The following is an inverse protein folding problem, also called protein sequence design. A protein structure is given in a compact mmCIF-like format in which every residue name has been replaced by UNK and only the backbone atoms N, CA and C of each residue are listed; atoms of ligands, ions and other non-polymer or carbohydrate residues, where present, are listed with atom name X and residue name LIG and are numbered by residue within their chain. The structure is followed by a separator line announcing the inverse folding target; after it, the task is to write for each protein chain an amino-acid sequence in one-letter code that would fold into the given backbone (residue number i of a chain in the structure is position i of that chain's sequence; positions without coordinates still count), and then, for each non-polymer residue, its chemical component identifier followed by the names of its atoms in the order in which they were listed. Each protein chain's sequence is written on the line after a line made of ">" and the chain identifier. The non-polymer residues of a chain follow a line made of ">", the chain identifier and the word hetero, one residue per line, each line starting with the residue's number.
data_IF_857694302002
#
_entry.id   IF_857694302002
#
_cell.length_a   1.000
_cell.length_b   1.000
_cell.length_c   1.000
_cell.angle_alpha   90.00
_cell.angle_beta   90.00
_cell.angle_gamma   90.00
#
_symmetry.space_group_name_H-M   'P 1'
#
loop_
_entity.id
_entity.type
_entity.pdbx_description
1 polymer ?
#
# COMPACT_ATOMS: atom_id res chain seq x y z
N UNK A 1 14.63 -5.31 -14.98
CA UNK A 1 13.29 -5.25 -13.32
C UNK A 1 13.43 -6.73 -12.53
N UNK A 2 13.57 -6.18 -11.47
CA UNK A 2 13.70 -7.57 -10.41
C UNK A 2 12.29 -8.35 -10.41
N UNK A 3 12.43 -9.43 -9.98
CA UNK A 3 11.64 -10.57 -10.17
C UNK A 3 11.34 -10.67 -8.21
N UNK A 4 10.54 -12.18 -7.56
CA UNK A 4 10.77 -13.26 -6.51
C UNK A 4 12.38 -13.17 -5.99
N UNK A 5 13.38 -13.72 -7.75
CA UNK A 5 14.41 -14.45 -7.04
C UNK A 5 15.50 -12.88 -6.43
N UNK A 6 15.04 -11.88 -7.12
CA UNK A 6 15.79 -10.58 -6.30
C UNK A 6 15.47 -9.93 -5.27
N UNK A 7 14.35 -10.18 -5.01
CA UNK A 7 13.36 -9.93 -3.63
C UNK A 7 14.03 -11.07 -2.99
N UNK A 8 13.97 -11.63 -2.96
CA UNK A 8 14.66 -13.04 -1.97
C UNK A 8 15.95 -13.18 -1.62
N UNK A 9 17.03 -13.10 -2.49
CA UNK A 9 18.36 -12.61 -2.01
C UNK A 9 18.39 -11.56 -1.70
N UNK A 10 17.66 -10.40 -1.95
CA UNK A 10 17.87 -8.96 -1.14
C UNK A 10 17.50 -8.89 0.15
N UNK A 11 16.28 -9.07 0.59
CA UNK A 11 15.85 -9.51 1.91
C UNK A 11 16.32 -11.02 3.13
N UNK A 12 17.20 -11.60 2.05
CA UNK A 12 17.85 -12.85 2.79
C UNK A 12 19.21 -12.00 3.43
N UNK A 13 19.66 -10.91 2.59
CA UNK A 13 20.86 -10.43 3.07
C UNK A 13 20.58 -9.47 3.57
N UNK A 14 19.11 -8.96 4.13
CA UNK A 14 19.43 -8.11 5.42
C UNK A 14 18.45 -8.18 6.60
N UNK A 15 18.98 -7.49 7.37
CA UNK A 15 17.63 -7.62 9.04
C UNK A 15 17.36 -6.54 8.97
N UNK A 16 15.94 -6.46 9.71
CA UNK A 16 15.56 -5.08 9.68
C UNK A 16 14.64 -4.41 8.93
N UNK A 17 14.71 -4.88 7.86
CA UNK A 17 14.28 -3.88 6.33
C UNK A 17 13.32 -3.21 6.43
N UNK A 18 13.26 -2.18 6.10
CA UNK A 18 11.92 -1.02 5.39
C UNK A 18 11.67 -1.19 4.37
N UNK A 19 10.65 -1.66 4.45
CA UNK A 19 10.15 -1.48 2.93
C UNK A 19 8.93 -0.74 3.05
N UNK A 20 8.50 -0.08 1.79
CA UNK A 20 8.04 0.70 1.04
C UNK A 20 6.67 0.36 0.05
N UNK A 21 5.86 -0.32 -0.10
CA UNK A 21 4.94 -0.66 -1.43
C UNK A 21 4.34 0.27 -1.95
N UNK A 22 4.40 0.89 -3.26
CA UNK A 22 3.83 1.67 -3.97
C UNK A 22 2.52 1.95 -4.35
N UNK A 23 1.59 2.13 -4.47
CA UNK A 23 0.58 2.55 -5.37
C UNK A 23 0.78 3.45 -6.13
N UNK A 24 -0.53 3.18 -7.43
CA UNK A 24 -0.60 4.67 -8.56
C UNK A 24 -0.83 5.96 -8.01
N UNK A 25 -1.33 6.22 -6.96
CA UNK A 25 -1.46 7.60 -6.74
C UNK A 25 -1.25 8.23 -5.82
N UNK A 26 -0.45 7.53 -4.77
CA UNK A 26 1.18 8.43 -4.43
C UNK A 26 2.16 8.31 -5.19
N UNK A 27 2.37 7.58 -6.21
CA UNK A 27 3.41 7.96 -7.62
C UNK A 27 2.77 9.12 -7.74
N UNK A 28 1.65 9.27 -8.33
CA UNK A 28 1.25 9.91 -9.18
C UNK A 28 1.24 11.91 -8.27
N UNK A 29 1.10 11.31 -6.58
CA UNK A 29 1.38 12.58 -5.77
C UNK A 29 2.40 13.09 -5.59
N UNK A 30 3.62 11.89 -5.60
CA UNK A 30 5.40 12.23 -5.53
C UNK A 30 5.78 13.12 -6.88
N UNK A 31 4.95 12.47 -7.99
CA UNK A 31 5.43 12.83 -9.28
C UNK A 31 4.97 14.32 -9.41
N UNK A 32 4.05 14.82 -9.10
CA UNK A 32 3.58 15.94 -9.32
C UNK A 32 3.98 17.23 -8.29
N UNK A 33 4.33 16.87 -7.04
CA UNK A 33 5.07 17.72 -6.01
C UNK A 33 6.70 17.42 -5.54
N UNK A 34 7.32 16.90 -6.81
CA UNK A 34 9.24 16.33 -6.71
C UNK A 34 9.74 17.65 -6.15
N UNK A 35 9.11 18.66 -7.11
CA UNK A 35 9.84 20.14 -6.44
C UNK A 35 9.85 20.44 -5.16
N UNK A 36 9.09 19.83 -4.18
CA UNK A 36 8.97 20.78 -2.45
C UNK A 36 9.11 18.90 -2.12
N UNK A 37 8.83 18.20 -2.34
CA UNK A 37 8.97 16.73 -1.48
C UNK A 37 10.23 15.75 -2.49
N UNK A 38 11.45 16.66 -2.14
CA UNK A 38 12.67 15.74 -3.32
C UNK A 38 12.81 13.86 -2.59
N UNK A 39 12.53 13.06 -3.81
CA UNK A 39 12.92 11.73 -4.01
C UNK A 39 14.30 11.24 -2.95
N UNK A 40 14.78 11.79 -2.70
CA UNK A 40 16.60 11.72 -1.56
C UNK A 40 15.60 11.81 -0.39
N UNK A 41 14.81 12.17 0.32
CA UNK A 41 14.03 12.87 1.39
C UNK A 41 13.01 11.93 1.69
N UNK A 42 12.08 11.86 0.76
CA UNK A 42 10.69 10.78 1.27
C UNK A 42 11.34 9.51 1.21
N UNK A 43 12.01 9.43 0.48
CA UNK A 43 12.15 8.09 0.09
C UNK A 43 13.62 7.16 1.27
N UNK A 44 14.17 8.30 2.10
CA UNK A 44 15.22 8.13 2.87
C UNK A 44 15.12 7.22 3.88
N UNK A 45 13.97 7.01 4.33
CA UNK A 45 13.98 6.11 5.42
C UNK A 45 13.72 4.46 5.32
N UNK A 46 13.44 4.39 3.50
CA UNK A 46 13.07 2.83 3.55
C UNK A 46 14.37 2.50 2.58
N UNK A 47 14.71 1.28 3.29
CA UNK A 47 15.35 0.21 2.51
C UNK A 47 15.69 -0.59 1.13
N UNK A 48 14.08 -0.73 0.65
CA UNK A 48 13.60 -0.95 -0.36
C UNK A 48 12.34 -0.25 -0.89
N UNK A 49 11.98 -0.69 -1.83
CA UNK A 49 10.33 -0.04 -2.58
C UNK A 49 10.18 -1.20 -3.48
N UNK A 50 9.07 -1.32 -3.29
CA UNK A 50 8.57 -2.78 -4.18
C UNK A 50 7.02 -2.11 -4.87
N UNK A 51 7.18 -2.21 -6.27
CA UNK A 51 6.04 -2.24 -6.99
C UNK A 51 5.17 -3.25 -7.15
N UNK A 52 3.78 -3.32 -7.23
CA UNK A 52 3.01 -4.66 -7.87
C UNK A 52 2.91 -4.21 -9.25
N UNK A 53 2.94 -5.42 -10.02
CA UNK A 53 2.83 -5.33 -11.18
C UNK A 53 1.60 -4.88 -11.72
N UNK A 54 0.56 -4.83 -11.07
CA UNK A 54 -0.63 -4.20 -11.39
C UNK A 54 -0.30 -2.95 -11.34
N UNK A 55 0.43 -2.29 -10.55
CA UNK A 55 0.74 -0.75 -10.09
C UNK A 55 1.69 -0.30 -11.78
N UNK A 56 2.26 -1.15 -11.64
CA UNK A 56 3.56 -1.00 -12.82
C UNK A 56 2.49 -0.87 -14.36
N UNK A 57 1.76 -1.36 -14.61
CA UNK A 57 0.97 -1.46 -15.65
C UNK A 57 0.25 -0.42 -15.95
N UNK A 58 -0.23 0.31 -14.69
CA UNK A 58 -1.27 1.22 -14.88
C UNK A 58 -0.25 3.32 -14.69
N UNK A 59 1.01 2.90 -14.44
CA UNK A 59 1.60 4.30 -14.50
C UNK A 59 2.69 3.95 -15.74
N UNK A 60 3.26 2.14 -16.31
CA UNK A 60 3.99 2.33 -16.53
C UNK A 60 4.33 2.91 -18.70
N UNK A 61 2.76 3.17 -18.90
CA UNK A 61 2.68 3.88 -19.76
C UNK A 61 3.19 5.64 -19.79
N UNK A 62 3.30 5.97 -19.37
CA UNK A 62 3.86 7.73 -19.14
C UNK A 62 4.97 7.95 -18.74
N UNK A 63 5.84 7.81 -19.69
CA UNK A 63 7.16 7.82 -19.84
C UNK A 63 7.99 9.17 -18.32
N UNK A 64 6.98 10.54 -17.84
CA UNK A 64 7.63 11.18 -16.87
C UNK A 64 7.71 10.16 -15.87
N UNK A 65 6.62 9.58 -15.50
CA UNK A 65 6.45 8.60 -14.00
C UNK A 65 6.81 7.84 -13.84
N UNK A 66 7.00 6.78 -15.38
CA UNK A 66 8.22 5.60 -15.36
C UNK A 66 9.68 6.32 -14.88
N UNK A 67 10.31 7.27 -15.90
CA UNK A 67 11.80 8.36 -15.64
C UNK A 67 11.41 8.66 -14.05
N UNK A 68 10.58 8.82 -13.39
CA UNK A 68 10.77 9.34 -12.06
C UNK A 68 11.18 7.91 -10.92
N UNK A 69 9.81 7.13 -11.23
CA UNK A 69 9.97 6.16 -10.73
C UNK A 69 11.50 5.27 -10.74
N UNK A 70 11.86 5.44 -11.35
CA UNK A 70 13.29 4.44 -11.97
C UNK A 70 14.48 5.42 -11.47
N UNK A 71 14.32 6.98 -11.11
CA UNK A 71 15.23 7.76 -10.65
C UNK A 71 15.24 7.35 -9.06
N UNK A 72 14.27 7.04 -8.48
CA UNK A 72 14.44 6.93 -7.01
C UNK A 72 15.82 6.12 -6.29
N UNK A 73 16.26 6.93 -5.33
CA UNK A 73 17.46 6.46 -5.28
C UNK A 73 17.40 5.36 -4.24
N UNK A 74 16.61 4.21 -4.16
CA UNK A 74 16.60 2.85 -3.33
C UNK A 74 16.74 2.01 -4.66
N UNK A 75 17.04 0.71 -3.80
CA UNK A 75 16.49 -0.60 -4.75
C UNK A 75 15.21 -0.45 -4.95
N UNK A 76 14.82 -1.03 -5.93
CA UNK A 76 13.42 -0.76 -6.33
C UNK A 76 13.02 -2.29 -7.17
N UNK A 77 12.67 -3.43 -6.71
CA UNK A 77 11.47 -4.17 -7.39
C UNK A 77 10.36 -4.13 -7.99
N UNK A 78 9.90 -4.88 -8.99
CA UNK A 78 8.36 -5.09 -9.10
C UNK A 78 8.11 -6.08 -8.79
N UNK A 79 6.81 -6.14 -8.41
CA UNK A 79 6.66 -7.76 -8.13
C UNK A 79 5.44 -7.96 -8.53
N UNK A 80 5.48 -9.16 -9.86
CA UNK A 80 3.79 -9.39 -10.39
C UNK A 80 3.15 -10.69 -9.33
N UNK A 81 1.90 -10.51 -9.57
CA UNK A 81 0.85 -11.32 -8.54
C UNK A 81 1.07 -12.54 -9.45
N UNK A 82 0.82 -12.94 -10.61
CA UNK A 82 0.62 -14.03 -10.99
C UNK A 82 1.85 -14.70 -10.99
N UNK A 83 3.12 -14.06 -11.29
CA UNK A 83 4.67 -15.08 -11.21
C UNK A 83 4.96 -14.94 -9.76
N UNK A 84 4.89 -14.21 -8.65
CA UNK A 84 6.12 -13.98 -7.78
C UNK A 84 4.91 -14.45 -6.55
N UNK A 85 3.95 -14.40 -6.57
CA UNK A 85 3.30 -14.34 -5.11
C UNK A 85 3.11 -16.07 -4.69
N UNK A 86 3.07 -16.72 -5.32
CA UNK A 86 3.15 -18.20 -5.60
C UNK A 86 3.98 -19.03 -4.61
N UNK A 87 5.18 -18.15 -4.86
CA UNK A 87 6.37 -18.60 -4.44
C UNK A 87 6.90 -18.63 -2.70
N UNK A 88 6.30 -17.18 -2.40
CA UNK A 88 6.11 -16.93 -1.15
C UNK A 88 5.27 -17.39 -0.18
N UNK A 89 4.45 -18.20 -0.31
CA UNK A 89 3.23 -18.81 -0.07
C UNK A 89 3.62 -20.29 0.15
N UNK A 90 4.57 -20.72 -0.33
CA UNK A 90 5.12 -22.01 -0.75
C UNK A 90 4.26 -22.69 -1.61
N UNK A 91 3.71 -22.65 -2.67
CA UNK A 91 3.63 -22.80 -3.50
C UNK A 91 1.95 -23.36 -3.76
N UNK A 92 0.50 -22.93 -2.90
CA UNK A 92 -0.43 -23.64 -2.01
C UNK A 92 -0.99 -22.51 -2.69
N UNK A 93 -1.81 -22.98 -3.52
CA UNK A 93 -2.84 -21.64 -4.70
C UNK A 93 -3.82 -21.48 -3.50
N UNK A 94 -4.63 -22.49 -3.09
CA UNK A 94 -6.02 -22.31 -2.50
C UNK A 94 -5.46 -21.61 -1.27
N UNK A 95 -4.66 -21.60 -0.88
CA UNK A 95 -3.89 -20.70 0.61
C UNK A 95 -3.64 -19.36 0.06
N UNK A 96 -3.42 -18.91 -1.12
CA UNK A 96 -3.19 -17.86 -2.04
C UNK A 96 -4.58 -17.08 -2.04
N UNK A 97 -5.58 -17.63 -2.82
CA UNK A 97 -6.65 -17.60 -2.92
C UNK A 97 -7.51 -17.41 -2.18
N UNK A 98 -7.12 -18.25 -0.97
CA UNK A 98 -7.91 -17.65 0.56
C UNK A 98 -7.41 -16.29 0.89
N UNK A 99 -6.33 -15.82 0.41
CA UNK A 99 -5.75 -14.33 1.04
C UNK A 99 -6.52 -13.34 0.20
N UNK A 100 -6.40 -13.62 -1.09
CA UNK A 100 -7.29 -12.81 -2.42
C UNK A 100 -8.37 -12.80 -1.53
N UNK A 101 -8.94 -13.55 -1.03
CA UNK A 101 -10.17 -13.54 -0.84
C UNK A 101 -10.50 -12.78 0.77
N UNK A 102 -9.88 -12.27 1.51
CA UNK A 102 -10.05 -11.79 2.66
C UNK A 102 -9.43 -10.22 1.92
N UNK A 103 -8.41 -10.10 1.43
CA UNK A 103 -7.96 -8.85 1.19
C UNK A 103 -8.71 -8.53 -0.37
N UNK A 104 -10.15 -9.04 -0.63
CA UNK A 104 -11.24 -8.46 -1.40
C UNK A 104 -12.59 -8.39 -0.48
N UNK A 105 -12.55 -8.36 0.58
CA UNK A 105 -13.94 -8.56 1.69
C UNK A 105 -14.60 -6.68 1.21
N UNK A 106 -15.68 -7.12 0.89
CA UNK A 106 -16.88 -6.22 0.31
C UNK A 106 -16.90 -5.77 -0.92
N UNK A 107 -15.59 -6.44 -1.68
CA UNK A 107 -15.80 -6.59 -3.00
C UNK A 107 -16.86 -7.61 -3.51
N UNK A 108 -17.93 -7.11 -3.98
CA UNK A 108 -18.69 -7.81 -4.44
C UNK A 108 -18.37 -8.80 -5.58
N UNK A 109 -17.99 -8.11 -6.73
CA UNK A 109 -17.23 -9.08 -8.17
C UNK A 109 -16.53 -10.31 -8.33
N UNK A 110 -15.17 -9.58 -7.11
CA UNK A 110 -14.02 -10.18 -6.89
C UNK A 110 -14.49 -11.61 -5.91
N UNK A 111 -15.31 -11.64 -4.77
CA UNK A 111 -15.90 -12.51 -4.07
C UNK A 111 -16.41 -13.57 -4.59
N UNK A 112 -17.58 -13.09 -5.43
CA UNK A 112 -18.17 -14.16 -6.46
C UNK A 112 -17.04 -14.84 -7.67
N UNK A 113 -16.85 -13.80 -8.27
CA UNK A 113 -15.02 -15.02 -8.63
C UNK A 113 -14.45 -15.87 -7.89
N UNK A 114 -14.08 -15.71 -7.03
CA UNK A 114 -13.42 -16.88 -5.80
C UNK A 114 -14.64 -17.69 -5.68
N UNK A 115 -15.68 -17.06 -5.79
CA UNK A 115 -16.67 -18.47 -4.98
C UNK A 115 -17.43 -19.47 -6.05
N UNK A 116 -16.91 -19.12 -7.29
CA UNK A 116 -17.11 -19.55 -8.68
C UNK A 116 -15.93 -20.48 -8.69
N UNK A 117 -14.82 -19.81 -8.75
CA UNK A 117 -13.87 -20.93 -9.00
C UNK A 117 -13.55 -22.17 -7.90
N UNK A 118 -13.32 -21.57 -6.55
CA UNK A 118 -14.06 -22.55 -5.50
C UNK A 118 -14.91 -23.73 -6.17
N UNK A 119 -16.09 -23.38 -6.49
CA UNK A 119 -16.77 -24.44 -6.71
C UNK A 119 -16.81 -25.19 -8.12
N UNK A 120 -16.25 -24.78 -9.51
CA UNK A 120 -16.39 -25.14 -10.36
C UNK A 120 -15.20 -25.87 -10.64
N UNK A 121 -13.63 -25.65 -9.46
CA UNK A 121 -12.85 -26.23 -9.71
C UNK A 121 -12.36 -27.27 -8.76
N UNK A 122 -11.42 -28.21 -8.71
CA UNK A 122 -11.22 -29.27 -8.28
C UNK A 122 -9.13 -29.02 -8.24
N UNK A 123 -8.79 -27.54 -9.23
CA UNK A 123 -7.68 -27.55 -9.24
C UNK A 123 -7.97 -26.46 -10.24
N UNK A 124 -7.31 -25.33 -9.40
CA UNK A 124 -7.20 -23.56 -9.88
C UNK A 124 -6.48 -23.63 -11.16
N UNK A 125 -7.06 -23.05 -12.19
CA UNK A 125 -6.42 -22.92 -13.40
C UNK A 125 -5.21 -21.68 -13.42
N UNK A 126 -3.97 -21.96 -14.03
CA UNK A 126 -2.83 -21.42 -13.79
C UNK A 126 -2.84 -19.67 -14.26
N UNK A 127 -3.96 -19.29 -14.80
CA UNK A 127 -4.32 -17.63 -14.95
C UNK A 127 -5.12 -17.40 -14.00
N UNK A 128 -5.46 -18.13 -13.42
CA UNK A 128 -6.56 -17.35 -12.01
C UNK A 128 -5.98 -15.78 -11.58
N UNK A 129 -5.13 -15.72 -11.27
CA UNK A 129 -4.81 -14.30 -10.94
C UNK A 129 -5.41 -13.34 -11.94
N UNK A 130 -4.71 -13.63 -13.27
CA UNK A 130 -5.25 -12.49 -14.36
C UNK A 130 -6.63 -12.80 -14.40
N UNK A 131 -7.18 -13.67 -14.18
CA UNK A 131 -9.02 -13.79 -14.37
C UNK A 131 -9.45 -13.67 -13.19
N UNK A 132 -8.98 -13.06 -11.75
CA UNK A 132 -9.23 -12.62 -10.67
C UNK A 132 -9.50 -10.83 -11.10
N UNK A 133 -8.37 -10.57 -11.43
CA UNK A 133 -8.25 -9.03 -11.88
C UNK A 133 -9.19 -8.65 -12.93
N UNK A 134 -9.34 -9.75 -14.35
CA UNK A 134 -10.06 -9.11 -15.12
C UNK A 134 -11.35 -9.13 -14.85
N UNK A 135 -12.15 -9.83 -14.30
CA UNK A 135 -13.38 -10.54 -13.77
C UNK A 135 -14.15 -10.01 -12.42
N UNK A 136 -12.83 -9.79 -11.37
CA UNK A 136 -13.39 -9.75 -10.00
C UNK A 136 -13.38 -7.79 -9.69
N UNK A 137 -13.39 -7.09 -11.06
CA UNK A 137 -13.42 -5.53 -10.75
C UNK A 137 -13.54 -4.85 -11.58
N UNK A 138 -14.44 -3.42 -11.14
CA UNK A 138 -14.74 -2.42 -12.09
C UNK A 138 -14.03 -1.71 -12.79
N UNK A 139 -14.20 -2.62 -13.99
CA UNK A 139 -13.53 -1.68 -15.28
C UNK A 139 -13.79 -0.62 -15.71
N UNK A 140 -12.51 0.85 -14.75
CA UNK A 140 -13.03 2.60 -15.78
C UNK A 140 -12.20 2.56 -17.06
N UNK A 141 -12.80 2.78 -18.00
CA UNK A 141 -12.14 3.37 -18.89
C UNK A 141 -11.96 5.06 -18.64
N UNK A 142 -10.62 5.59 -18.68
CA UNK A 142 -10.51 7.15 -18.39
C UNK A 142 -10.65 7.79 -19.99
N UNK A 143 -10.62 8.62 -20.00
CA UNK A 143 -10.50 9.63 -21.28
C UNK A 143 -9.45 9.51 -22.06
N UNK A 144 -8.15 9.44 -21.22
CA UNK A 144 -6.96 9.12 -21.91
C UNK A 144 -6.63 7.94 -22.82
N UNK A 145 -7.71 7.00 -22.78
CA UNK A 145 -7.62 5.97 -23.40
C UNK A 145 -7.60 4.63 -22.26
N UNK A 146 -6.56 4.87 -20.87
CA UNK A 146 -5.90 3.77 -19.99
C UNK A 146 -7.92 3.27 -19.38
N UNK A 147 -7.39 1.92 -19.22
CA UNK A 147 -8.58 0.99 -18.44
C UNK A 147 -7.97 0.99 -17.28
N UNK A 148 -8.56 1.26 -16.00
CA UNK A 148 -7.90 1.20 -14.62
C UNK A 148 -9.35 0.40 -14.15
N UNK A 149 -8.91 -0.34 -12.76
CA UNK A 149 -9.73 -1.44 -12.14
C UNK A 149 -9.87 -0.64 -10.93
N UNK A 150 -11.03 -0.37 -10.69
CA UNK A 150 -11.68 0.10 -9.03
C UNK A 150 -11.24 -0.82 -7.98
N UNK A 151 -10.39 -0.17 -6.96
CA UNK A 151 -9.98 -1.22 -5.70
C UNK A 151 -8.82 -2.69 -5.69
N UNK A 152 -8.54 -2.50 -7.57
CA UNK A 152 -7.48 -3.78 -7.73
C UNK A 152 -6.26 -3.45 -6.90
N UNK A 153 -5.76 -2.08 -7.16
CA UNK A 153 -4.51 -1.89 -6.17
C UNK A 153 -4.80 -2.00 -4.99
N UNK A 154 -5.28 -1.91 -4.09
CA UNK A 154 -5.47 -2.20 -2.89
C UNK A 154 -5.58 -3.47 -2.32
N UNK A 155 -6.42 -4.18 -2.67
CA UNK A 155 -6.22 -5.43 -2.51
C UNK A 155 -5.18 -6.17 -3.25
N UNK A 156 -3.87 -5.91 -4.23
CA UNK A 156 -2.56 -5.87 -4.39
C UNK A 156 -1.70 -5.38 -3.19
N UNK A 157 -2.00 -4.76 -3.06
CA UNK A 157 -0.78 -3.86 -1.81
C UNK A 157 -1.07 -4.70 -0.53
N UNK A 158 -2.14 -4.99 -0.13
CA UNK A 158 -2.41 -5.59 0.94
C UNK A 158 -1.89 -7.29 1.28
N UNK A 159 -2.49 -7.93 -0.38
CA UNK A 159 -1.88 -9.27 -0.37
C UNK A 159 -0.39 -9.30 -0.44
N UNK A 160 0.39 -8.43 -1.04
CA UNK A 160 1.81 -8.25 -1.21
C UNK A 160 2.26 -8.09 0.17
N UNK A 161 1.61 -6.75 1.24
CA UNK A 161 2.36 -7.21 2.84
C UNK A 161 2.04 -8.27 3.60
N UNK A 162 1.02 -9.21 3.35
CA UNK A 162 0.72 -9.75 4.32
C UNK A 162 1.69 -11.34 3.76
N UNK A 163 1.95 -11.51 2.74
CA UNK A 163 3.36 -12.33 1.97
C UNK A 163 4.51 -12.30 2.32
N UNK A 164 4.94 -10.79 2.15
CA UNK A 164 6.28 -10.53 2.74
C UNK A 164 6.32 -10.72 4.09
N UNK A 165 5.45 -10.42 5.21
CA UNK A 165 5.04 -10.64 6.30
C UNK A 165 5.47 -11.87 6.90
N UNK A 166 4.36 -13.00 5.92
CA UNK A 166 4.98 -14.41 6.24
C UNK A 166 5.93 -15.41 6.10
N UNK A 167 6.34 -14.74 4.68
CA UNK A 167 7.63 -15.30 4.41
C UNK A 167 9.39 -14.96 4.47
N UNK A 168 9.06 -14.13 5.02
CA UNK A 168 9.99 -12.96 5.50
C UNK A 168 9.90 -12.22 6.44
N UNK A 169 9.10 -12.34 7.57
CA UNK A 169 9.13 -12.21 8.94
C UNK A 169 10.85 -12.08 9.89
N UNK A 170 11.43 -12.81 9.67
CA UNK A 170 12.96 -12.45 10.51
C UNK A 170 14.19 -11.25 9.51
N UNK A 171 13.42 -10.92 8.05
CA UNK A 171 14.27 -9.77 7.82
C UNK A 171 13.98 -8.80 7.70
N UNK A 172 12.16 -8.27 8.22
CA UNK A 172 11.66 -7.32 7.82
C UNK A 172 11.33 -6.77 9.37
N UNK A 173 11.36 -5.33 9.06
CA UNK A 173 11.21 -4.17 10.39
C UNK A 173 10.30 -3.85 10.34
N UNK A 174 9.95 -3.32 8.95
CA UNK A 174 8.30 -2.65 8.65
C UNK A 174 8.04 -2.78 7.60
N UNK A 175 7.22 -3.05 7.12
CA UNK A 175 6.27 -2.07 6.21
C UNK A 175 5.13 -0.88 5.80
N UNK A 176 6.05 -0.14 4.95
CA UNK A 176 4.60 0.70 4.98
C UNK A 176 3.73 0.99 3.70
N UNK A 177 2.51 0.84 3.91
CA UNK A 177 1.66 0.64 2.18
C UNK A 177 1.53 2.41 1.87
N UNK A 178 2.09 2.71 0.99
CA UNK A 178 1.58 3.90 0.67
C UNK A 178 0.07 3.85 -0.36
N UNK A 179 -0.96 4.09 0.25
CA UNK A 179 -2.06 4.72 -0.02
C UNK A 179 -3.02 5.59 0.53
N UNK A 180 -3.83 6.03 0.19
CA UNK A 180 -4.11 7.26 1.03
C UNK A 180 -6.02 6.53 0.48
N UNK A 181 -6.08 5.66 0.15
CA UNK A 181 -7.44 5.07 0.39
C UNK A 181 -7.91 4.57 1.34
N UNK A 182 -8.62 4.77 2.17
CA UNK A 182 -9.43 3.92 3.63
C UNK A 182 -9.71 2.39 3.36
N UNK A 183 -10.06 2.26 2.29
CA UNK A 183 -10.47 0.85 1.88
C UNK A 183 -9.06 -0.19 2.15
N UNK A 184 -7.76 0.38 1.83
CA UNK A 184 -6.83 -0.04 1.93
C UNK A 184 -6.16 -0.05 3.46
N UNK A 185 -6.93 0.62 4.63
CA UNK A 185 -6.92 0.19 6.21
C UNK A 185 -7.65 -0.61 6.59
N UNK A 186 -8.65 -0.74 6.22
CA UNK A 186 -9.89 -1.62 6.25
C UNK A 186 -9.18 -2.87 5.84
N UNK A 187 -9.22 -2.92 4.79
CA UNK A 187 -8.37 -4.64 4.40
C UNK A 187 -7.66 -4.92 5.17
N UNK A 188 -6.70 -4.46 5.23
CA UNK A 188 -5.57 -4.71 6.44
C UNK A 188 -5.71 -5.35 7.53
N UNK A 189 -6.88 -4.41 8.34
CA UNK A 189 -7.18 -4.84 9.33
C UNK A 189 -8.04 -6.42 9.38
N UNK A 190 -8.88 -6.41 8.46
CA UNK A 190 -9.94 -7.91 8.17
C UNK A 190 -8.83 -9.10 8.00
N UNK A 191 -7.47 -8.44 7.02
CA UNK A 191 -7.17 -9.59 6.95
C UNK A 191 -5.86 -10.17 7.78
N UNK A 192 -5.54 -9.03 8.69
CA UNK A 192 -4.93 -9.02 10.38
C UNK A 192 -5.67 -10.26 11.29
N UNK A 193 -6.97 -9.57 10.83
CA UNK A 193 -7.90 -10.58 12.51
C UNK A 193 -8.03 -11.98 11.97
N UNK A 194 -7.55 -12.97 10.56
CA UNK A 194 -7.74 -14.24 10.15
C UNK A 194 -6.66 -14.43 9.27
N UNK A 195 -5.26 -13.61 9.69
CA UNK A 195 -4.16 -13.77 8.86
C UNK A 195 -3.59 -15.56 9.68
N UNK A 196 -4.04 -15.47 10.80
CA UNK A 196 -3.62 -17.14 11.31
C UNK A 196 -4.54 -18.35 11.38
N UNK A 197 -5.75 -18.20 10.93
CA UNK A 197 -7.04 -18.95 10.77
C UNK A 197 -6.19 -20.08 10.12
N UNK A 198 -7.04 -21.44 10.17
CA UNK A 198 -6.74 -22.46 10.13
C UNK A 198 -6.60 -22.72 8.58
N UNK A 199 -7.24 -21.84 7.75
CA UNK A 199 -7.34 -21.76 6.37
C UNK A 199 -5.68 -21.25 5.84
N UNK A 200 -5.48 -19.95 6.36
CA UNK A 200 -4.31 -19.18 6.08
C UNK A 200 -2.78 -19.13 6.86
N UNK A 201 -3.00 -20.12 8.08
CA UNK A 201 -1.42 -20.03 8.82
C UNK A 201 -0.50 -19.49 8.64
N UNK A 202 -0.92 -17.74 8.42
CA UNK A 202 0.61 -17.18 7.93
C UNK A 202 1.51 -16.41 8.74
N UNK A 203 1.29 -17.00 10.47
CA UNK A 203 2.50 -16.84 11.31
C UNK A 203 2.70 -15.52 11.47
N UNK A 204 1.57 -14.83 11.30
CA UNK A 204 1.73 -13.20 11.70
C UNK A 204 1.46 -13.13 12.90
N UNK A 205 2.60 -11.84 13.52
CA UNK A 205 2.30 -11.28 14.98
C UNK A 205 1.08 -10.50 14.53
N UNK A 206 0.53 -10.73 15.54
CA UNK A 206 -1.07 -9.68 16.40
C UNK A 206 -0.53 -8.49 15.85
N UNK A 207 0.24 -7.78 16.43
CA UNK A 207 1.08 -6.47 16.09
C UNK A 207 2.01 -6.63 14.92
N UNK A 208 1.76 -6.78 13.79
CA UNK A 208 2.70 -6.84 12.62
C UNK A 208 3.32 -4.89 12.33
N UNK A 209 4.18 -4.82 12.04
CA UNK A 209 4.95 -3.52 11.66
C UNK A 209 4.66 -2.96 10.11
N UNK A 210 3.10 -3.13 10.31
CA UNK A 210 2.15 -2.27 9.11
C UNK A 210 2.51 -1.20 9.45
N UNK A 211 2.60 -0.03 8.80
CA UNK A 211 2.51 1.63 8.50
C UNK A 211 1.65 2.27 7.39
N UNK A 212 0.82 3.42 7.16
CA UNK A 212 0.57 3.80 6.41
C UNK A 212 1.58 5.02 5.84
N UNK A 213 1.63 5.35 4.58
CA UNK A 213 2.22 6.46 3.91
C UNK A 213 1.05 6.86 2.91
N UNK A 214 0.17 7.32 3.93
CA UNK A 214 -0.85 8.18 2.78
C UNK A 214 -0.10 9.68 2.61
N UNK A 215 -0.92 10.53 1.14
CA UNK A 215 -0.42 11.73 1.23
C UNK A 215 -0.68 12.79 2.40
N UNK A 216 -1.01 12.47 3.08
CA UNK A 216 -1.65 13.40 4.56
C UNK A 216 -0.38 13.03 5.47
N UNK A 217 0.10 11.78 5.89
CA UNK A 217 1.24 11.43 6.87
C UNK A 217 2.21 11.62 5.95
N UNK A 218 2.71 12.46 4.81
CA UNK A 218 3.56 12.70 3.65
C UNK A 218 3.72 13.99 4.28
N UNK A 219 2.84 14.68 3.83
CA UNK A 219 2.84 16.39 4.19
C UNK A 219 3.16 16.46 5.72
N UNK A 220 2.30 16.02 6.70
CA UNK A 220 2.73 15.86 7.84
C UNK A 220 4.10 15.82 8.24
N UNK A 221 4.52 14.87 7.45
CA UNK A 221 5.74 14.17 8.07
C UNK A 221 6.83 15.21 7.34
N UNK A 222 6.51 15.91 6.34
CA UNK A 222 7.48 17.10 5.25
C UNK A 222 7.76 18.13 6.19
N UNK A 223 6.43 18.54 6.73
CA UNK A 223 6.44 19.44 8.04
C UNK A 223 6.85 19.58 9.15
N UNK A 224 6.80 18.34 9.86
CA UNK A 224 7.40 18.17 11.03
C UNK A 224 9.06 17.87 10.82
N UNK A 225 9.29 17.53 9.89
CA UNK A 225 10.60 17.85 8.96
C UNK A 225 11.02 19.06 8.57
N UNK A 226 10.83 20.25 8.28
CA UNK A 226 10.96 21.18 8.22
C UNK A 226 11.32 21.36 6.33
N UNK A 227 10.88 20.54 6.07
CA UNK A 227 10.82 19.88 4.14
C UNK A 227 9.95 21.20 3.34
N UNK A 228 9.09 21.48 4.20
CA UNK A 228 7.79 22.39 3.41
C UNK A 228 7.47 22.83 5.26
N UNK A 229 7.22 24.06 4.75
CA UNK A 229 6.29 25.07 5.44
C UNK A 229 5.20 24.48 5.64
N UNK A 230 3.75 25.12 6.71
CA UNK A 230 2.59 24.85 6.88
C UNK A 230 1.81 25.66 5.70
N UNK A 231 1.84 26.83 5.27
CA UNK A 231 1.37 27.26 4.60
C UNK A 231 1.19 26.57 2.82
N UNK A 232 2.55 25.88 2.48
CA UNK A 232 2.21 24.75 1.43
C UNK A 232 1.41 24.01 1.24
N UNK A 233 1.14 23.40 2.34
CA UNK A 233 -0.24 22.66 2.65
C UNK A 233 -0.94 22.70 1.51
N UNK A 234 -1.72 24.39 1.45
CA UNK A 234 -2.50 24.85 0.35
C UNK A 234 -2.11 24.23 -0.72
N UNK A 235 -1.37 23.78 -1.57
CA UNK A 235 -0.65 23.38 -2.98
C UNK A 235 -0.68 21.90 -2.77
N UNK A 236 -0.47 21.10 -1.79
CA UNK A 236 -0.24 19.74 -1.54
C UNK A 236 -1.82 18.79 -1.22
N UNK A 237 -2.43 19.62 -0.50
CA UNK A 237 -3.33 19.23 -0.09
C UNK A 237 -4.51 19.73 -0.81
N UNK A 238 -5.74 19.00 -1.97
CA UNK A 238 -6.63 19.82 -2.49
C UNK A 238 -7.77 20.44 -1.76
N UNK A 239 -7.73 22.00 -2.43
CA UNK A 239 -8.42 22.68 -1.58
C UNK A 239 -9.88 22.61 -0.97
N UNK A 240 -10.77 22.09 -2.29
CA UNK A 240 -12.37 21.70 -2.52
C UNK A 240 -13.19 20.78 -1.41
N UNK A 241 -11.93 19.85 -0.90
CA UNK A 241 -12.46 18.58 -0.26
C UNK A 241 -11.55 18.79 1.07
N UNK A 242 -13.01 18.49 2.15
CA UNK A 242 -12.58 17.57 3.42
C UNK A 242 -11.89 16.05 3.23
N UNK A 243 -11.12 15.79 3.75
CA UNK A 243 -10.02 14.67 3.25
C UNK A 243 -10.65 13.90 5.02
N UNK A 244 -10.98 12.27 4.71
CA UNK A 244 -10.61 11.66 6.27
C UNK A 244 -9.24 10.96 6.26
N UNK A 245 -9.00 11.41 7.93
CA UNK A 245 -7.39 11.70 8.06
C UNK A 245 -7.84 11.08 9.61
N UNK A 246 -6.58 10.09 9.80
CA UNK A 246 -6.51 9.42 11.38
C UNK A 246 -5.24 9.89 11.95
N UNK A 247 -5.78 10.64 12.94
CA UNK A 247 -4.22 11.16 13.64
C UNK A 247 -4.59 11.02 15.33
N UNK A 248 -3.51 10.54 15.90
CA UNK A 248 -2.99 10.80 17.08
C UNK A 248 -3.01 12.18 17.75
N UNK A 249 -3.96 12.36 18.98
CA UNK A 249 -3.91 13.89 20.11
C UNK A 249 -3.14 12.92 21.28
N UNK A 250 -2.08 13.66 21.74
CA UNK A 250 -1.71 13.51 23.21
C UNK A 250 -1.86 14.53 23.86
N UNK A 251 -2.36 13.69 25.17
CA UNK A 251 -2.57 14.86 26.27
C UNK A 251 -2.09 15.13 27.17
N UNK A 252 -1.61 16.27 27.79
CA UNK A 252 -0.95 16.45 29.08
C UNK A 252 -0.95 15.64 30.16
N UNK A 253 -1.88 14.87 30.20
CA UNK A 253 -2.22 13.56 31.65
C UNK A 253 -1.32 12.56 31.11
N UNK A 254 -0.59 12.70 29.74
CA UNK A 254 0.20 11.09 29.06
C UNK A 254 -1.45 10.57 28.39
N UNK A 255 -2.34 10.64 28.24
CA UNK A 255 -3.52 9.75 27.60
C UNK A 255 -3.25 10.41 25.92
N UNK A 256 -4.80 9.50 25.43
CA UNK A 256 -4.00 9.68 23.90
C UNK A 256 -5.41 9.62 23.45
N UNK A 257 -5.81 10.17 22.09
CA UNK A 257 -7.39 9.88 22.04
C UNK A 257 -6.72 9.60 20.05
N UNK A 258 -7.45 8.17 19.58
CA UNK A 258 -7.47 8.24 17.86
C UNK A 258 -8.31 8.82 17.91
N UNK A 259 -8.56 9.77 16.72
CA UNK A 259 -9.80 10.32 15.71
C UNK A 259 -9.56 9.83 14.39
N UNK A 260 -10.39 9.70 13.82
CA UNK A 260 -10.90 9.59 12.48
C UNK A 260 -12.39 10.56 12.28
N UNK A 261 -12.09 11.68 11.34
CA UNK A 261 -12.30 12.69 11.05
C UNK A 261 -12.25 13.22 9.70
N UNK A 262 -13.14 14.04 9.22
CA UNK A 262 -13.22 14.85 8.03
C UNK A 262 -12.43 15.91 8.78
N UNK A 263 -11.32 16.63 7.87
CA UNK A 263 -10.23 17.26 8.16
C UNK A 263 -10.16 18.07 7.12
N UNK A 264 -10.73 19.36 7.16
CA UNK A 264 -10.82 20.72 6.39
C UNK A 264 -8.68 20.75 6.42
N UNK A 265 -8.65 22.04 5.19
CA UNK A 265 -7.01 22.57 4.90
C UNK A 265 -7.37 23.22 6.71
N UNK A 266 -7.57 24.18 7.16
CA UNK A 266 -7.26 24.70 7.89
C UNK A 266 -6.95 23.70 9.42
N UNK A 267 -8.22 23.23 9.74
CA UNK A 267 -7.65 22.22 10.70
C UNK A 267 -6.11 21.20 10.74
N UNK A 268 -6.30 20.51 9.16
CA UNK A 268 -4.79 20.26 9.07
C UNK A 268 -3.34 20.64 9.16
N UNK A 269 -3.79 22.17 8.80
CA UNK A 269 -2.47 23.00 9.19
C UNK A 269 -2.39 23.24 10.54
N UNK A 270 -3.49 23.25 11.40
CA UNK A 270 -3.27 23.02 13.07
C UNK A 270 -2.07 21.99 13.57
N UNK A 271 -3.33 20.69 13.11
CA UNK A 271 -2.54 19.17 13.38
C UNK A 271 -1.24 19.20 13.14
N UNK A 272 -0.92 19.57 11.54
CA UNK A 272 0.35 19.85 11.03
C UNK A 272 1.73 20.49 12.13
N UNK A 273 0.83 21.62 12.31
CA UNK A 273 2.13 22.87 12.86
C UNK A 273 2.56 22.75 15.01
N UNK A 274 1.25 21.67 14.96
CA UNK A 274 1.73 21.42 16.40
C UNK A 274 2.11 19.80 16.62
N UNK A 275 3.20 18.96 16.10
CA UNK A 275 3.41 17.79 16.19
C UNK A 275 4.11 17.65 17.19
N UNK A 276 3.98 18.01 18.86
CA UNK A 276 4.12 17.52 19.97
C UNK A 276 2.79 17.22 20.68
N UNK A 277 1.91 17.81 19.75
CA UNK A 277 0.70 17.21 20.49
C UNK A 277 -0.18 16.49 19.38
N UNK A 278 -0.04 16.02 18.50
CA UNK A 278 -0.26 15.12 17.03
C UNK A 278 0.46 14.27 16.37
N UNK A 279 -0.06 13.49 15.98
CA UNK A 279 0.53 12.69 14.79
C UNK A 279 -0.09 11.94 13.77
N UNK A 280 -0.06 12.55 12.98
CA UNK A 280 -1.04 11.67 11.56
C UNK A 280 -0.70 10.32 11.18
N UNK A 281 -1.31 9.52 11.14
CA UNK A 281 -0.96 7.94 10.84
C UNK A 281 -1.81 7.52 9.60
N UNK A 282 -2.61 7.63 9.29
CA UNK A 282 -3.27 8.02 7.66
C UNK A 282 -3.82 9.15 7.83
#
# INVERSE_FOLDING_TARGET
>A
MGNYRDLSQLLRGMTGAKILILDTNNIQFYYQHETVLPKSEVFAPYDLILIPGWVQNEFGHHAGKSAFVYSIPKPLIIIDEAEDYLEMIGYNDERLMELFRLASTGLGKALRFIHICKKDHQILPDAWIDDFYDQGFETKRMPSGLTTKKNAGEVSIVTLCFLLLSHFSNHIGSISLASSDHGTYHLKDKVLSEANSPLLHLGISQAPPISFQSTDVVIYNAVRTGLIQPQQIHALRNHTQERSTIYLESFSDRDSAIHHHLVDIPSFISICSDHEKYKVIF
#
